data_IF_801999490038
#
_entry.id   IF_801999490038
#
_cell.length_a   1.000
_cell.length_b   1.000
_cell.length_c   1.000
_cell.angle_alpha   90.00
_cell.angle_beta   90.00
_cell.angle_gamma   90.00
#
_symmetry.space_group_name_H-M   'P 1'
#
loop_
_entity.id
_entity.type
_entity.pdbx_description
1 polymer ?
#
# COMPACT_ATOMS: atom_id res chain seq x y z
N UNK A 1 -9.05 17.71 -8.17
CA UNK A 1 -9.21 16.81 -7.13
C UNK A 1 -10.83 16.21 -7.50
N UNK A 2 -10.71 14.89 -7.61
CA UNK A 2 -12.37 14.37 -7.95
C UNK A 2 -13.27 14.50 -6.54
N UNK A 3 -14.27 15.19 -7.01
CA UNK A 3 -15.61 15.40 -5.75
C UNK A 3 -15.85 14.84 -5.11
N UNK A 4 -15.61 13.49 -6.05
CA UNK A 4 -16.58 11.94 -5.30
C UNK A 4 -15.68 11.31 -4.62
N UNK A 5 -14.46 11.45 -4.24
CA UNK A 5 -13.38 10.31 -3.84
C UNK A 5 -14.33 10.33 -1.63
N UNK A 6 -13.46 9.27 -1.01
CA UNK A 6 -14.50 9.04 0.07
C UNK A 6 -15.67 9.08 -0.04
N UNK A 7 -16.92 9.12 -1.01
CA UNK A 7 -17.75 8.98 -1.06
C UNK A 7 -18.15 7.06 -1.55
N UNK A 8 -19.68 6.83 -0.72
CA UNK A 8 -20.05 5.85 -0.82
C UNK A 8 -21.47 5.37 -1.57
N UNK A 9 -21.01 4.68 -2.64
CA UNK A 9 -21.95 4.15 -4.11
C UNK A 9 -22.11 2.51 -4.09
N UNK A 10 -23.12 2.12 -3.56
CA UNK A 10 -23.71 0.92 -3.68
C UNK A 10 -23.05 0.02 -2.51
N UNK A 11 -22.38 0.35 -1.63
CA UNK A 11 -22.06 -0.37 -0.45
C UNK A 11 -20.34 0.15 -0.75
N UNK A 12 -20.36 0.54 -1.55
CA UNK A 12 -18.71 0.45 -2.18
C UNK A 12 -18.44 2.07 -1.76
N UNK A 13 -16.82 2.35 -1.32
CA UNK A 13 -16.26 3.43 -0.97
C UNK A 13 -15.31 3.73 -2.41
N UNK A 14 -15.50 5.03 -2.73
CA UNK A 14 -15.09 5.42 -3.89
C UNK A 14 -13.08 5.93 -3.20
N UNK A 15 -11.95 5.29 -3.85
CA UNK A 15 -10.63 5.71 -3.14
C UNK A 15 -10.23 5.96 -3.79
N UNK A 16 -9.90 5.91 -5.46
CA UNK A 16 -8.93 6.47 -6.39
C UNK A 16 -10.37 6.47 -7.79
N UNK A 17 -9.15 7.31 -8.79
CA UNK A 17 -10.17 7.82 -9.71
C UNK A 17 -10.79 6.62 -10.51
N UNK A 18 -11.06 5.13 -10.62
CA UNK A 18 -11.74 4.13 -11.13
C UNK A 18 -11.52 2.96 -10.18
N UNK A 19 -11.06 3.29 -9.05
CA UNK A 19 -10.76 2.30 -7.73
C UNK A 19 -12.12 2.73 -6.74
N UNK A 20 -12.82 1.30 -6.43
CA UNK A 20 -13.75 1.00 -5.48
C UNK A 20 -13.12 0.00 -4.21
N UNK A 21 -13.62 -0.11 -3.14
CA UNK A 21 -13.50 -0.85 -2.16
C UNK A 21 -14.85 -1.12 -1.07
N UNK A 22 -14.94 -2.37 -0.89
CA UNK A 22 -16.43 -2.38 -0.31
C UNK A 22 -16.48 -1.81 1.11
N UNK A 23 -17.79 -1.38 1.66
CA UNK A 23 -17.68 -0.04 2.68
C UNK A 23 -17.29 -0.79 3.83
N UNK A 24 -17.25 -2.14 4.23
CA UNK A 24 -16.98 -2.87 5.30
C UNK A 24 -15.27 -3.08 5.30
N UNK A 25 -14.67 -3.30 4.69
CA UNK A 25 -13.29 -3.63 4.36
C UNK A 25 -12.56 -1.86 4.68
N UNK A 26 -13.55 -1.15 3.94
CA UNK A 26 -12.77 0.27 4.11
C UNK A 26 -12.69 1.10 6.11
N UNK A 27 -13.73 0.58 6.34
CA UNK A 27 -14.23 1.09 7.66
C UNK A 27 -13.39 0.10 8.67
N UNK A 28 -13.15 -1.24 8.69
CA UNK A 28 -12.13 -2.33 9.24
C UNK A 28 -10.92 -2.00 8.80
N UNK A 29 -10.06 -1.32 8.07
CA UNK A 29 -8.84 -0.64 7.69
C UNK A 29 -8.50 0.68 8.27
N UNK A 30 -10.06 1.54 8.46
CA UNK A 30 -9.94 2.79 9.39
C UNK A 30 -9.92 2.99 10.52
N UNK A 31 -10.06 1.86 11.21
CA UNK A 31 -10.31 1.26 12.23
C UNK A 31 -8.62 0.62 12.82
N UNK A 32 -7.57 1.05 11.59
CA UNK A 32 -6.34 0.54 12.45
C UNK A 32 -5.68 1.63 13.30
N UNK A 33 -4.73 1.30 14.27
CA UNK A 33 -4.23 2.10 15.43
C UNK A 33 -3.06 3.08 14.96
N UNK A 34 -2.31 2.52 13.83
CA UNK A 34 -1.10 3.27 13.37
C UNK A 34 -1.38 3.75 11.54
N UNK A 35 -0.38 4.23 11.51
CA UNK A 35 -0.05 4.44 9.48
C UNK A 35 0.34 3.43 9.02
N UNK A 36 1.12 2.69 9.71
CA UNK A 36 2.22 1.78 9.28
C UNK A 36 0.82 0.29 9.00
N UNK A 37 0.04 0.08 9.77
CA UNK A 37 -0.67 -1.46 10.30
C UNK A 37 -1.88 -1.02 9.03
N UNK A 38 -2.63 0.62 8.99
CA UNK A 38 -3.59 0.62 8.09
C UNK A 38 -2.65 0.48 6.58
N UNK A 39 -1.66 1.38 5.92
CA UNK A 39 -0.94 1.47 4.67
C UNK A 39 -0.70 -0.22 4.30
N UNK A 40 -0.11 -1.03 5.27
CA UNK A 40 0.27 -2.59 4.74
C UNK A 40 -1.52 -3.35 5.08
N UNK A 41 -2.46 -3.49 5.46
CA UNK A 41 -3.84 -3.55 5.10
C UNK A 41 -4.15 -3.55 4.17
N UNK A 42 -4.31 -2.22 3.73
CA UNK A 42 -4.61 -1.66 2.30
C UNK A 42 -3.78 -1.81 0.98
N UNK A 43 -2.56 -2.28 1.43
CA UNK A 43 -1.42 -2.71 0.27
C UNK A 43 -1.90 -4.27 0.01
N UNK A 44 -2.14 -4.75 0.62
CA UNK A 44 -2.76 -6.37 0.91
C UNK A 44 -3.91 -6.14 0.10
N UNK A 45 -5.23 -5.48 0.16
CA UNK A 45 -6.38 -5.72 -0.23
C UNK A 45 -5.64 -5.02 -2.09
N UNK A 46 -4.50 -4.71 -2.18
CA UNK A 46 -4.63 -3.90 -3.84
C UNK A 46 -3.06 -5.14 -4.49
N UNK A 47 -2.34 -5.73 -3.47
CA UNK A 47 -1.21 -6.50 -4.65
C UNK A 47 -2.24 -7.48 -3.57
N UNK A 48 -2.11 -8.90 -4.35
CA UNK A 48 -2.05 -10.23 -3.90
C UNK A 48 -0.25 -10.36 -3.88
N UNK A 49 -0.21 -11.08 -2.66
CA UNK A 49 0.95 -11.24 -2.64
C UNK A 49 2.26 -12.00 -3.49
N UNK A 50 1.49 -12.74 -4.78
CA UNK A 50 2.20 -13.28 -5.92
C UNK A 50 2.74 -11.95 -6.68
N UNK A 51 1.83 -10.65 -6.66
CA UNK A 51 1.83 -10.19 -7.66
C UNK A 51 2.99 -8.48 -6.55
N UNK A 52 2.83 -8.58 -5.57
CA UNK A 52 3.72 -8.06 -4.93
C UNK A 52 5.31 -8.56 -4.64
N UNK A 53 5.32 -9.91 -5.06
CA UNK A 53 6.71 -10.69 -4.51
C UNK A 53 7.39 -9.92 -5.96
N UNK A 54 7.03 -9.99 -7.45
CA UNK A 54 7.28 -9.36 -8.48
C UNK A 54 7.07 -7.85 -8.66
N UNK A 55 7.04 -7.19 -7.73
CA UNK A 55 7.11 -5.78 -7.62
C UNK A 55 8.17 -5.23 -6.66
N UNK A 56 8.35 -4.03 -7.21
CA UNK A 56 9.19 -3.06 -6.31
C UNK A 56 8.43 -1.33 -6.12
N UNK A 57 8.49 -0.42 -5.41
CA UNK A 57 8.09 0.64 -5.69
C UNK A 57 8.83 1.49 -6.54
N UNK A 58 9.66 1.27 -7.06
CA UNK A 58 10.85 2.10 -7.85
C UNK A 58 10.99 1.13 -9.41
N UNK A 59 10.92 -0.08 -9.24
CA UNK A 59 11.35 -0.58 -10.97
C UNK A 59 12.89 -1.03 -10.25
N UNK A 60 13.67 -0.13 -9.97
CA UNK A 60 14.99 -0.22 -9.89
C UNK A 60 16.06 -1.33 -8.98
N UNK A 61 16.61 -2.31 -10.10
CA UNK A 61 17.84 -2.71 -8.92
C UNK A 61 18.53 -2.64 -7.93
N UNK A 62 18.74 -2.82 -6.80
CA UNK A 62 19.51 -1.76 -5.90
C UNK A 62 21.10 -2.17 -6.37
N UNK A 63 21.19 -0.88 -5.93
CA UNK A 63 22.65 -0.64 -6.57
C UNK A 63 24.00 -1.19 -5.75
N UNK A 64 23.47 -1.37 -4.80
CA UNK A 64 23.94 -2.65 -3.42
C UNK A 64 24.18 -3.75 -3.68
N UNK A 65 23.59 -4.45 -3.91
CA UNK A 65 23.67 -5.91 -4.37
C UNK A 65 23.57 -6.58 -6.13
N UNK A 66 24.75 -6.67 -6.34
CA UNK A 66 25.37 -6.89 -7.78
C UNK A 66 24.16 -8.06 -8.26
N UNK A 67 23.46 -9.01 -7.32
CA UNK A 67 22.60 -10.11 -7.90
C UNK A 67 21.35 -9.60 -7.71
N UNK A 68 20.93 -8.71 -7.68
CA UNK A 68 19.63 -7.59 -7.97
C UNK A 68 19.44 -7.45 -9.12
N UNK A 69 18.06 -8.13 -9.20
CA UNK A 69 17.34 -8.05 -10.49
C UNK A 69 16.13 -7.10 -10.51
N UNK A 70 15.99 -6.06 -11.14
CA UNK A 70 14.76 -4.85 -11.46
C UNK A 70 13.46 -6.12 -11.49
N UNK A 71 12.78 -5.05 -10.92
CA UNK A 71 11.51 -5.44 -10.77
C UNK A 71 10.38 -4.61 -11.30
N UNK A 72 9.00 -5.51 -11.44
CA UNK A 72 7.72 -4.51 -12.09
C UNK A 72 7.70 -3.28 -11.35
N UNK A 73 7.49 -2.17 -11.34
CA UNK A 73 7.22 -0.90 -10.68
C UNK A 73 5.80 -0.93 -10.40
N UNK A 74 5.84 -0.13 -9.22
CA UNK A 74 4.26 -0.25 -8.63
C UNK A 74 3.87 0.72 -9.30
N UNK A 75 2.31 0.69 -9.47
CA UNK A 75 1.43 1.70 -10.76
C UNK A 75 1.31 3.01 -10.16
N UNK A 76 2.36 3.49 -10.41
CA UNK A 76 1.97 5.32 -9.82
C UNK A 76 0.39 5.91 -9.58
N UNK A 77 -0.22 5.20 -10.38
CA UNK A 77 -1.58 5.68 -9.94
C UNK A 77 -2.38 4.90 -8.42
N UNK A 78 -1.77 3.96 -8.37
CA UNK A 78 -1.84 3.13 -7.30
C UNK A 78 -1.16 3.41 -6.03
N UNK A 79 -0.10 4.17 -6.36
CA UNK A 79 0.81 4.98 -4.87
C UNK A 79 0.21 6.63 -4.56
N UNK A 80 -0.15 6.85 -5.62
CA UNK A 80 -1.06 7.92 -5.25
C UNK A 80 -1.83 7.99 -4.98
N UNK A 81 -3.28 6.65 -5.03
CA UNK A 81 -4.48 6.11 -4.24
C UNK A 81 -4.25 6.17 -2.76
N UNK A 82 -2.95 5.60 -2.58
CA UNK A 82 -2.21 4.79 -0.78
C UNK A 82 -1.97 6.39 -0.43
N UNK A 83 -1.26 7.51 -0.81
CA UNK A 83 -1.35 8.95 -0.39
C UNK A 83 -2.56 8.99 0.27
N UNK A 84 -3.16 9.38 -0.83
CA UNK A 84 -4.52 10.16 -0.65
C UNK A 84 -5.57 9.09 0.62
N UNK A 85 -5.84 8.21 0.65
CA UNK A 85 -6.01 7.23 1.65
C UNK A 85 -5.53 7.39 2.68
N UNK A 86 -3.97 7.33 3.01
CA UNK A 86 -3.37 8.03 4.20
C UNK A 86 -3.46 9.08 4.88
N UNK A 87 -4.15 10.32 4.22
CA UNK A 87 -4.09 11.20 4.30
C UNK A 87 -5.52 11.34 4.96
N UNK A 88 -6.52 10.75 4.50
CA UNK A 88 -7.75 10.65 5.23
C UNK A 88 -7.49 10.09 6.76
N UNK A 89 -7.02 8.79 6.43
CA UNK A 89 -6.65 8.32 7.54
C UNK A 89 -6.20 8.89 8.72
N UNK A 90 -5.12 9.37 8.69
CA UNK A 90 -4.21 10.76 9.32
C UNK A 90 -5.43 11.95 9.85
N UNK A 91 -6.31 12.17 8.88
CA UNK A 91 -7.26 13.31 9.03
C UNK A 91 -8.21 12.72 10.06
N UNK A 92 -8.34 11.69 10.24
CA UNK A 92 -9.32 11.14 11.12
C UNK A 92 -8.75 10.72 12.44
N UNK A 93 -7.01 10.52 12.37
CA UNK A 93 -6.61 10.06 13.56
C UNK A 93 -5.51 10.87 13.94
N UNK A 94 -5.66 12.13 14.22
CA UNK A 94 -4.69 13.04 14.82
C UNK A 94 -3.81 12.63 16.18
N UNK A 95 -2.61 12.80 15.51
CA UNK A 95 -1.50 12.43 16.76
C UNK A 95 -0.61 13.82 16.85
N UNK A 96 -1.16 14.57 18.09
CA UNK A 96 -0.89 15.90 18.47
C UNK A 96 1.19 15.61 18.55
N UNK A 97 1.47 16.57 18.08
CA UNK A 97 3.09 16.61 17.66
C UNK A 97 3.90 15.69 16.38
N UNK A 98 2.86 15.24 15.65
CA UNK A 98 3.33 14.72 14.40
C UNK A 98 2.19 15.22 13.11
N UNK A 99 3.13 16.16 12.75
CA UNK A 99 2.64 16.98 11.07
C UNK A 99 1.95 15.84 10.29
N UNK A 100 1.28 16.05 9.80
CA UNK A 100 0.27 15.29 8.49
C UNK A 100 0.79 14.81 7.60
N UNK A 101 1.15 15.90 6.75
CA UNK A 101 2.41 16.01 5.52
C UNK A 101 3.55 15.04 6.12
N UNK A 102 4.11 14.70 7.39
CA UNK A 102 5.23 13.92 7.28
C UNK A 102 4.92 12.58 7.48
N UNK A 103 3.67 12.15 8.24
CA UNK A 103 3.07 11.10 8.13
C UNK A 103 2.73 10.50 6.67
N UNK A 104 1.75 11.29 5.94
CA UNK A 104 1.40 11.20 4.79
C UNK A 104 2.65 10.68 3.79
N UNK A 105 3.91 11.76 3.81
CA UNK A 105 5.09 10.75 3.11
C UNK A 105 5.99 9.61 3.63
N UNK A 106 5.26 9.20 4.69
CA UNK A 106 5.85 7.71 4.83
C UNK A 106 5.34 6.98 4.42
N UNK A 107 4.10 6.82 3.38
CA UNK A 107 3.75 6.04 2.94
C UNK A 107 4.72 5.21 1.82
N UNK A 108 5.41 5.71 1.29
CA UNK A 108 6.31 5.07 0.25
C UNK A 108 7.55 4.48 1.11
N UNK A 109 7.66 4.58 2.43
CA UNK A 109 8.31 3.85 3.43
C UNK A 109 7.55 2.88 3.57
N UNK A 110 6.41 2.35 3.93
CA UNK A 110 5.62 1.48 4.15
C UNK A 110 5.69 0.60 2.68
N UNK A 111 5.29 0.71 1.65
CA UNK A 111 5.25 0.58 0.74
C UNK A 111 6.33 -0.21 0.04
N UNK A 112 7.84 0.45 0.13
CA UNK A 112 8.95 -0.70 0.63
C UNK A 112 9.15 -1.46 0.94
N UNK A 113 8.87 -1.70 2.43
CA UNK A 113 8.47 -2.88 3.44
C UNK A 113 7.80 -3.88 2.87
N UNK A 114 6.63 -3.12 2.15
CA UNK A 114 5.89 -4.53 2.06
C UNK A 114 6.40 -4.85 1.07
N UNK A 115 6.48 -4.30 0.09
CA UNK A 115 7.15 -5.16 -1.56
C UNK A 115 8.54 -5.83 -1.23
N UNK A 116 9.29 -5.33 -0.31
CA UNK A 116 10.34 -6.12 -0.20
C UNK A 116 9.98 -7.37 0.74
N UNK A 117 9.34 -7.35 1.74
CA UNK A 117 8.56 -8.59 2.99
C UNK A 117 7.91 -9.63 1.67
N UNK A 118 7.16 -9.03 1.08
CA UNK A 118 5.87 -9.93 -0.07
C UNK A 118 7.37 -10.72 -1.40
N UNK A 119 8.42 -10.18 -1.45
CA UNK A 119 9.57 -10.80 -1.90
C UNK A 119 10.19 -11.86 -1.40
N UNK A 120 10.74 -11.78 -0.01
CA UNK A 120 11.32 -12.77 0.82
C UNK A 120 10.00 -13.67 0.88
N UNK A 121 9.42 -13.48 0.93
CA UNK A 121 8.04 -14.72 1.35
C UNK A 121 7.67 -15.37 0.17
N UNK A 122 7.89 -15.05 -0.82
CA UNK A 122 7.38 -15.44 -2.53
C UNK A 122 8.88 -16.51 -2.69
N UNK A 123 10.18 -16.59 -2.07
CA UNK A 123 11.23 -17.08 -2.35
C UNK A 123 11.06 -18.31 -1.49
N UNK A 124 10.82 -17.94 -0.02
CA UNK A 124 10.15 -19.19 1.01
C UNK A 124 10.01 -19.99 0.48
N UNK A 125 8.60 -19.49 -0.14
CA UNK A 125 7.34 -20.32 -0.65
C UNK A 125 8.28 -21.72 -1.85
N UNK A 126 8.31 -21.50 -2.73
CA UNK A 126 9.83 -21.71 -3.60
C UNK A 126 10.15 -22.85 -3.63
N UNK A 127 11.15 -22.88 -2.31
CA UNK A 127 12.09 -23.35 -1.65
C UNK A 127 11.54 -24.71 -1.23
N UNK A 128 10.29 -24.59 -0.69
CA UNK A 128 9.59 -25.84 -0.01
C UNK A 128 8.81 -26.35 -1.16
N UNK A 129 8.52 -26.15 -2.34
CA UNK A 129 7.77 -26.63 -3.04
C UNK A 129 8.74 -27.65 -4.35
N UNK A 130 9.66 -27.95 -3.69
CA UNK A 130 10.57 -28.76 -4.59
C UNK A 130 10.85 -29.59 -4.09
N UNK A 131 9.95 -30.96 -4.19
CA UNK A 131 10.10 -32.28 -4.47
C UNK A 131 9.41 -32.92 -5.63
#
# INVERSE_FOLDING_TARGET
APTDLYRVFDGQVKIGQNTFMALEKWEHIMRNTSDGKFCLELARHFWPTAEAAKRSLTGQACRSLSTSIMKVQATPEKVEMMEGCLKQFVAANKQPGKPEDVRVKAVRRYLRGFFTEAGRQGKRVRTFTKE
#
